data_IF_903316974419
#
_entry.id   IF_903316974419
#
_cell.length_a   1.000
_cell.length_b   1.000
_cell.length_c   1.000
_cell.angle_alpha   90.00
_cell.angle_beta   90.00
_cell.angle_gamma   90.00
#
_symmetry.space_group_name_H-M   'P 1'
#
loop_
_entity.id
_entity.type
_entity.pdbx_description
1 polymer ?
#
# COMPACT_ATOMS: atom_id res chain seq x y z
N UNK A 1 -4.88 17.26 -15.41
CA UNK A 1 -3.46 18.27 -14.63
C UNK A 1 -3.02 17.85 -13.16
N UNK A 2 -4.60 17.79 -12.79
CA UNK A 2 -4.35 17.27 -11.28
C UNK A 2 -4.86 15.84 -11.15
N UNK A 3 -4.99 14.90 -11.98
CA UNK A 3 -5.66 13.91 -12.41
C UNK A 3 -4.49 12.63 -11.68
N UNK A 4 -3.23 12.71 -11.83
CA UNK A 4 -2.54 11.99 -11.07
C UNK A 4 -2.05 12.05 -9.64
N UNK A 5 -2.86 13.09 -8.62
CA UNK A 5 -3.06 13.67 -7.13
C UNK A 5 -4.51 12.72 -7.08
N UNK A 6 -5.50 12.85 -7.64
CA UNK A 6 -6.91 12.32 -7.83
C UNK A 6 -6.31 10.79 -7.72
N UNK A 7 -5.52 10.18 -9.04
CA UNK A 7 -5.64 8.69 -8.51
C UNK A 7 -4.72 8.15 -7.32
N UNK A 8 -4.12 9.11 -7.11
CA UNK A 8 -3.03 8.71 -5.83
C UNK A 8 -4.22 8.72 -4.32
N UNK A 9 -4.89 9.68 -4.48
CA UNK A 9 -5.74 9.34 -3.40
C UNK A 9 -7.45 8.66 -3.39
N UNK A 10 -7.34 8.03 -4.69
CA UNK A 10 -8.08 6.95 -5.31
C UNK A 10 -7.55 5.50 -4.72
N UNK A 11 -6.22 5.46 -4.77
CA UNK A 11 -5.13 4.56 -4.34
C UNK A 11 -5.82 4.07 -2.73
N UNK A 12 -5.23 5.18 -2.24
CA UNK A 12 -4.90 5.37 -0.93
C UNK A 12 -6.19 4.57 -0.12
N UNK A 13 -7.26 5.38 -0.55
CA UNK A 13 -8.76 4.78 -0.25
C UNK A 13 -9.05 3.55 -0.52
N UNK A 14 -8.65 3.29 -1.64
CA UNK A 14 -8.36 1.73 -2.04
C UNK A 14 -7.69 0.19 -1.25
N UNK A 15 -6.78 0.91 -0.60
CA UNK A 15 -5.36 0.35 0.19
C UNK A 15 -6.08 0.41 1.44
N UNK A 16 -6.90 0.85 2.06
CA UNK A 16 -7.87 1.30 3.26
C UNK A 16 -8.60 0.35 3.42
N UNK A 17 -9.63 0.34 2.62
CA UNK A 17 -10.81 -0.52 2.03
C UNK A 17 -10.29 -1.74 2.53
N UNK A 18 -9.34 -2.14 1.35
CA UNK A 18 -8.65 -3.88 1.56
C UNK A 18 -8.12 -4.06 2.13
N UNK A 19 -7.26 -3.21 2.78
CA UNK A 19 -6.54 -3.47 4.42
C UNK A 19 -7.38 -3.79 5.15
N UNK A 20 -8.66 -3.55 5.48
CA UNK A 20 -9.75 -3.18 7.01
C UNK A 20 -10.12 -4.74 6.11
N UNK A 21 -10.62 -5.29 4.99
CA UNK A 21 -10.61 -6.28 4.03
C UNK A 21 -10.47 -7.52 4.47
N UNK A 22 -8.74 -7.52 4.24
CA UNK A 22 -7.98 -8.67 5.07
C UNK A 22 -8.12 -8.75 6.02
N UNK A 23 -8.14 -7.38 7.30
CA UNK A 23 -7.81 -7.77 8.26
C UNK A 23 -8.94 -8.57 9.40
N UNK A 24 -9.95 -8.27 8.38
CA UNK A 24 -11.63 -8.55 9.05
C UNK A 24 -12.04 -10.04 8.53
N UNK A 25 -11.31 -10.32 7.21
CA UNK A 25 -11.43 -11.94 6.86
C UNK A 25 -10.41 -12.69 7.91
N UNK A 26 -9.12 -12.38 8.57
CA UNK A 26 -8.73 -12.89 8.66
C UNK A 26 -8.49 -12.43 10.83
N UNK A 27 -9.18 -12.21 10.93
CA UNK A 27 -9.46 -12.16 12.33
C UNK A 27 -8.67 -11.25 13.08
N UNK A 28 -8.28 -10.44 12.51
CA UNK A 28 -6.35 -9.36 12.60
C UNK A 28 -6.85 -7.86 13.01
N UNK A 29 -8.37 -7.94 13.04
CA UNK A 29 -8.53 -6.44 13.37
C UNK A 29 -8.13 -5.79 14.67
N UNK A 30 -7.60 -4.32 14.42
CA UNK A 30 -6.86 -4.29 16.14
C UNK A 30 -7.84 -2.46 15.81
N UNK A 31 -8.16 -1.77 16.88
CA UNK A 31 -8.18 -0.55 16.84
C UNK A 31 -6.77 0.28 16.57
N UNK A 32 -5.57 -0.15 17.52
CA UNK A 32 -4.66 0.49 17.39
C UNK A 32 -3.80 0.53 16.40
N UNK A 33 -3.49 -0.59 15.50
CA UNK A 33 -3.36 -1.23 13.98
C UNK A 33 -3.52 0.05 13.26
N UNK A 34 -5.17 -0.35 13.22
CA UNK A 34 -6.21 0.56 12.24
C UNK A 34 -5.91 2.11 12.37
N UNK A 35 -5.51 2.72 13.37
CA UNK A 35 -5.39 3.96 13.78
C UNK A 35 -3.85 4.45 13.14
N UNK A 36 -3.23 3.94 13.66
CA UNK A 36 -1.59 4.01 12.92
C UNK A 36 -1.58 3.72 11.66
N UNK A 37 -2.33 2.64 10.91
CA UNK A 37 -2.57 2.77 9.48
C UNK A 37 -3.20 3.96 8.55
N UNK A 38 -3.95 4.02 9.30
CA UNK A 38 -5.25 5.50 9.10
C UNK A 38 -4.37 6.93 8.97
N UNK A 39 -3.38 7.45 10.10
CA UNK A 39 -2.92 8.19 10.26
C UNK A 39 -2.10 8.52 9.60
N UNK A 40 -1.05 7.58 9.02
CA UNK A 40 0.34 7.45 8.15
C UNK A 40 -0.36 7.67 6.44
N UNK A 41 -1.94 6.92 6.16
CA UNK A 41 -2.21 7.23 4.70
C UNK A 41 -2.72 8.38 4.87
N UNK A 42 -3.51 9.07 5.62
CA UNK A 42 -4.07 10.67 5.75
C UNK A 42 -2.62 11.67 5.37
N UNK A 43 -1.94 10.99 6.50
CA UNK A 43 -0.47 12.19 6.26
C UNK A 43 0.19 12.11 4.90
N UNK A 44 0.40 10.94 4.41
CA UNK A 44 0.58 10.99 2.82
C UNK A 44 -0.37 11.74 1.81
N UNK A 45 -1.30 11.27 2.07
CA UNK A 45 -2.67 12.47 1.20
C UNK A 45 -2.81 13.50 1.66
N UNK A 46 -2.40 13.99 3.10
CA UNK A 46 -2.51 15.92 2.94
C UNK A 46 -0.74 15.88 2.77
N UNK A 47 -0.12 15.80 2.60
CA UNK A 47 1.36 16.39 2.23
C UNK A 47 0.98 15.78 0.73
N UNK A 48 0.57 15.30 -0.23
CA UNK A 48 0.24 15.93 -1.66
C UNK A 48 -0.41 16.86 -1.67
N UNK A 49 -1.73 16.64 -1.04
CA UNK A 49 -2.89 17.77 -1.32
C UNK A 49 -1.83 18.72 -0.82
N UNK A 50 -0.99 19.32 -0.21
CA UNK A 50 -0.85 20.54 0.29
C UNK A 50 0.90 20.77 -0.45
N UNK A 51 2.14 19.73 -0.74
CA UNK A 51 2.58 19.97 -1.29
C UNK A 51 2.50 20.15 -3.17
N UNK A 52 1.73 19.34 -3.78
CA UNK A 52 1.46 19.57 -4.82
C UNK A 52 1.39 21.06 -5.22
N UNK A 53 0.21 22.28 -5.35
CA UNK A 53 0.32 23.50 -6.03
C UNK A 53 1.70 23.77 -5.57
N UNK A 54 1.79 23.93 -4.54
CA UNK A 54 3.84 24.83 -4.03
C UNK A 54 4.58 24.10 -5.17
N UNK A 55 4.92 22.67 -5.46
CA UNK A 55 5.59 22.58 -6.24
C UNK A 55 5.31 22.82 -7.72
N UNK A 56 4.40 23.05 -8.02
CA UNK A 56 3.80 23.55 -9.73
C UNK A 56 4.28 24.59 -9.47
N UNK A 57 3.89 25.94 -8.36
CA UNK A 57 4.53 27.23 -8.44
C UNK A 57 5.33 27.29 -8.32
N UNK A 58 6.73 26.34 -7.73
CA UNK A 58 8.04 26.48 -7.80
C UNK A 58 8.27 25.77 -9.47
N UNK A 59 8.06 25.60 -10.14
CA UNK A 59 8.22 24.93 -11.64
C UNK A 59 8.85 23.64 -11.05
N UNK A 60 8.26 22.83 -9.82
CA UNK A 60 9.24 21.76 -9.68
C UNK A 60 8.18 20.05 -9.88
N UNK A 61 6.98 20.52 -10.71
CA UNK A 61 5.73 19.81 -11.25
C UNK A 61 6.91 18.27 -11.68
N UNK A 62 7.93 18.31 -12.07
CA UNK A 62 8.42 16.52 -12.44
C UNK A 62 8.69 16.05 -11.48
N UNK A 63 9.38 16.63 -10.33
CA UNK A 63 9.97 16.28 -8.98
C UNK A 63 8.44 15.59 -8.52
N UNK A 64 7.48 16.43 -8.00
CA UNK A 64 6.30 16.06 -7.44
C UNK A 64 5.85 14.97 -7.80
N UNK A 65 5.92 14.90 -9.31
CA UNK A 65 5.13 14.00 -10.58
C UNK A 65 5.66 12.69 -10.03
N UNK A 66 7.30 12.66 -9.98
CA UNK A 66 8.05 11.23 -9.58
C UNK A 66 7.73 10.82 -8.49
N UNK A 67 7.58 11.27 -7.31
CA UNK A 67 6.94 11.35 -6.24
C UNK A 67 5.70 10.64 -6.03
N UNK A 68 5.03 11.14 -6.44
CA UNK A 68 3.40 10.49 -6.72
C UNK A 68 3.45 9.31 -7.52
N UNK A 69 4.18 9.28 -8.65
CA UNK A 69 4.31 7.75 -9.36
C UNK A 69 4.92 6.75 -7.94
N UNK A 70 5.34 7.21 -7.67
CA UNK A 70 6.85 6.21 -6.69
C UNK A 70 5.38 5.86 -5.86
N UNK A 71 4.65 6.52 -5.10
CA UNK A 71 3.87 6.34 -4.43
C UNK A 71 2.04 5.70 -5.00
N UNK A 72 2.70 5.76 -6.07
CA UNK A 72 1.40 4.65 -6.80
C UNK A 72 1.97 3.49 -7.14
N UNK A 73 3.10 3.49 -7.22
CA UNK A 73 3.80 1.90 -7.42
C UNK A 73 3.63 1.34 -5.96
N UNK A 74 4.19 2.28 -4.59
CA UNK A 74 3.59 1.36 -3.60
C UNK A 74 2.08 1.22 -2.99
N UNK A 75 1.53 1.48 -3.18
CA UNK A 75 0.27 1.44 -2.93
C UNK A 75 -0.32 0.72 -4.24
N UNK A 76 -0.51 0.78 -5.12
CA UNK A 76 -0.25 -0.43 -6.12
C UNK A 76 -0.06 -1.72 -5.42
N UNK A 77 1.22 -2.07 -5.43
CA UNK A 77 1.81 -3.21 -4.79
C UNK A 77 0.88 -3.71 -3.99
N UNK A 78 0.85 -2.83 -2.54
CA UNK A 78 0.06 -2.79 -1.69
C UNK A 78 -1.66 -4.04 -1.87
N UNK A 79 -1.91 -3.00 -2.66
CA UNK A 79 -3.49 -3.21 -3.23
C UNK A 79 -3.48 -4.45 -3.51
N UNK A 80 -2.58 -4.52 -4.86
CA UNK A 80 -2.00 -6.53 -5.44
C UNK A 80 -2.24 -7.62 -3.91
N UNK A 81 -1.46 -7.26 -3.58
CA UNK A 81 -1.10 -8.13 -2.09
C UNK A 81 -2.11 -8.09 -0.90
N UNK A 82 -3.13 -7.27 -1.18
CA UNK A 82 -4.31 -7.54 -0.38
C UNK A 82 -5.30 -8.15 -1.23
N UNK A 83 -5.15 -7.86 -1.71
CA UNK A 83 -6.47 -8.93 -3.21
C UNK A 83 -5.65 -10.28 -3.04
N UNK A 84 -4.38 -10.59 -3.61
CA UNK A 84 -4.04 -11.96 -3.62
C UNK A 84 -4.27 -12.84 -2.32
N UNK A 85 -4.18 -11.90 -1.04
CA UNK A 85 -4.28 -12.50 0.38
C UNK A 85 -6.11 -12.75 0.25
N UNK A 86 -6.97 -12.21 -0.31
CA UNK A 86 -8.52 -12.24 -0.13
C UNK A 86 -9.15 -13.43 -1.44
N UNK A 87 -7.86 -13.92 -2.26
CA UNK A 87 -8.00 -14.47 -3.08
C UNK A 87 -8.16 -14.68 -4.57
N UNK A 88 -7.95 -13.20 -4.97
CA UNK A 88 -7.88 -13.08 -6.35
C UNK A 88 -6.35 -13.19 -6.69
N UNK A 89 -6.42 -14.07 -7.75
CA UNK A 89 -5.11 -14.26 -8.36
C UNK A 89 -4.53 -13.92 -9.46
N UNK A 90 -3.48 -13.75 -9.54
CA UNK A 90 -2.64 -12.69 -10.26
C UNK A 90 -0.96 -13.65 -10.48
N UNK A 91 -1.16 -14.42 -11.31
CA UNK A 91 -0.02 -15.63 -11.70
C UNK A 91 1.50 -15.42 -11.88
N UNK A 92 1.50 -13.86 -12.34
CA UNK A 92 2.80 -13.15 -13.11
C UNK A 92 3.14 -11.88 -11.54
N UNK A 93 1.55 -11.63 -11.30
CA UNK A 93 2.10 -10.36 -10.41
C UNK A 93 2.22 -10.79 -8.99
N UNK A 94 1.95 -12.22 -8.60
CA UNK A 94 1.73 -12.42 -7.19
C UNK A 94 3.11 -12.98 -7.15
N UNK A 95 3.62 -13.92 -7.69
CA UNK A 95 5.06 -13.84 -7.45
C UNK A 95 6.15 -12.92 -7.16
N UNK A 96 5.84 -12.09 -7.89
CA UNK A 96 6.53 -10.58 -7.87
C UNK A 96 6.35 -10.02 -6.33
N UNK A 97 5.31 -9.85 -5.97
CA UNK A 97 4.68 -9.30 -4.85
C UNK A 97 4.87 -10.04 -3.96
N UNK A 98 5.05 -11.36 -3.98
CA UNK A 98 5.83 -12.23 -2.74
C UNK A 98 7.32 -12.29 -2.83
N UNK A 99 7.82 -12.00 -3.73
CA UNK A 99 9.76 -11.61 -3.53
C UNK A 99 10.11 -10.94 -3.05
N UNK A 100 9.09 -9.14 -2.93
CA UNK A 100 9.84 -8.22 -2.91
C UNK A 100 8.92 -7.19 -1.91
N UNK A 101 7.98 -7.64 -1.72
CA UNK A 101 7.12 -6.91 -0.67
C UNK A 101 6.71 -7.09 0.78
N UNK A 102 6.25 -9.15 0.41
CA UNK A 102 6.34 -10.34 1.64
C UNK A 102 7.43 -10.40 2.34
N UNK A 103 8.96 -10.01 1.79
CA UNK A 103 9.86 -11.13 2.38
C UNK A 103 9.88 -11.19 3.94
N UNK A 104 9.68 -10.13 4.41
CA UNK A 104 9.95 -10.36 5.85
C UNK A 104 8.50 -10.91 6.30
N UNK A 105 7.38 -10.82 6.13
CA UNK A 105 6.34 -12.15 6.41
C UNK A 105 6.60 -13.73 6.02
N UNK A 106 7.20 -13.74 4.49
CA UNK A 106 7.49 -14.71 4.25
C UNK A 106 8.53 -15.78 4.92
N UNK A 107 9.63 -15.29 5.26
CA UNK A 107 10.69 -15.29 6.36
C UNK A 107 9.90 -16.02 7.77
N UNK A 108 8.90 -15.52 8.34
CA UNK A 108 8.30 -15.80 9.47
C UNK A 108 7.64 -17.22 9.31
N UNK A 109 7.03 -16.80 8.13
CA UNK A 109 5.98 -18.22 7.50
C UNK A 109 6.98 -19.35 7.63
N UNK A 110 8.37 -19.33 6.84
CA UNK A 110 9.02 -20.55 6.77
C UNK A 110 9.77 -20.51 8.40
N UNK A 111 9.62 -19.93 8.75
CA UNK A 111 9.92 -20.04 10.47
C UNK A 111 9.11 -20.56 10.91
N UNK A 112 8.09 -20.86 11.20
CA UNK A 112 7.04 -21.30 11.71
C UNK A 112 6.51 -22.65 11.40
N UNK A 113 6.83 -22.71 9.95
CA UNK A 113 7.21 -24.05 9.42
C UNK A 113 7.93 -25.05 9.85
N UNK A 114 9.08 -24.89 10.03
CA UNK A 114 10.53 -24.94 10.39
C UNK A 114 10.06 -25.78 11.40
N UNK A 115 9.55 -24.95 12.58
CA UNK A 115 9.17 -25.04 14.23
C UNK A 115 8.45 -26.04 14.15
N UNK A 116 7.08 -26.33 12.88
CA UNK A 116 6.48 -26.93 13.36
C UNK A 116 7.02 -28.82 12.94
N UNK A 117 7.57 -28.76 11.90
CA UNK A 117 8.54 -29.98 11.26
C UNK A 117 9.60 -30.70 12.25
N UNK A 118 9.92 -29.74 13.40
CA UNK A 118 10.67 -30.28 14.10
C UNK A 118 10.03 -30.77 15.35
#
# INVERSE_FOLDING_TARGET
>A
EHLSVCLLIEMIGSDIVLGVSRAWAFHELSSFKFRKGLVSHLATALFVIIFYPFAIFMHLGSVIDTFIYAMMAAYGSSILANLSSLGVKFPYIDRYIRLNIDKEKFILLDEEEEEEND
#
